data_IF_478024123679
#
_entry.id   IF_478024123679
#
_cell.length_a   1.000
_cell.length_b   1.000
_cell.length_c   1.000
_cell.angle_alpha   90.00
_cell.angle_beta   90.00
_cell.angle_gamma   90.00
#
_symmetry.space_group_name_H-M   'P 1'
#
loop_
_entity.id
_entity.type
_entity.pdbx_description
1 polymer ?
#
# COMPACT_ATOMS: atom_id res chain seq x y z
N UNK A 1 -6.62 -8.92 -19.24
CA UNK A 1 -5.74 -7.82 -17.74
C UNK A 1 -4.38 -7.05 -18.88
N UNK A 2 -4.40 -6.01 -18.81
CA UNK A 2 -3.73 -5.05 -19.40
C UNK A 2 -2.47 -5.24 -18.47
N UNK A 3 -1.25 -5.44 -18.93
CA UNK A 3 -0.03 -5.74 -18.55
C UNK A 3 0.36 -3.96 -18.24
N UNK A 4 1.22 -4.02 -16.59
CA UNK A 4 1.28 -2.58 -15.81
C UNK A 4 2.61 -2.18 -16.80
N UNK A 5 2.96 -0.93 -17.57
CA UNK A 5 3.59 -0.81 -18.27
C UNK A 5 4.03 0.72 -17.72
N UNK A 6 5.83 0.93 -17.69
CA UNK A 6 6.13 2.24 -17.26
C UNK A 6 7.32 2.28 -18.11
N UNK A 7 8.34 3.44 -17.47
CA UNK A 7 9.50 3.80 -18.28
C UNK A 7 10.15 3.06 -19.01
N UNK A 8 10.77 3.08 -20.07
CA UNK A 8 11.47 1.78 -20.49
C UNK A 8 11.04 0.94 -21.00
N UNK A 9 9.70 0.42 -21.02
CA UNK A 9 8.78 -0.48 -21.61
C UNK A 9 8.69 -0.17 -23.37
N UNK A 10 8.71 -1.31 -24.23
CA UNK A 10 8.79 -1.44 -25.62
C UNK A 10 7.47 -2.43 -25.96
N UNK A 11 6.82 -2.01 -27.19
CA UNK A 11 5.95 -3.28 -28.03
C UNK A 11 4.66 -2.72 -28.22
N UNK A 12 4.32 -3.46 -28.24
CA UNK A 12 2.38 -3.49 -29.16
C UNK A 12 1.76 -2.96 -27.71
N UNK A 13 1.96 -3.23 -26.85
CA UNK A 13 1.07 -3.05 -25.78
C UNK A 13 1.16 -1.37 -25.00
N UNK A 14 2.20 -0.88 -25.24
CA UNK A 14 3.04 0.52 -25.48
C UNK A 14 2.05 1.38 -26.54
N UNK A 15 2.12 0.93 -27.30
CA UNK A 15 1.37 1.04 -28.42
C UNK A 15 0.34 1.41 -28.62
N UNK A 16 -0.36 0.56 -27.88
CA UNK A 16 -2.23 0.54 -27.42
C UNK A 16 -2.33 1.85 -26.50
N UNK A 17 -1.33 1.79 -25.39
CA UNK A 17 -1.57 2.90 -24.22
C UNK A 17 -1.47 4.45 -24.87
N UNK A 18 -0.38 4.53 -26.16
CA UNK A 18 -0.45 5.64 -26.82
C UNK A 18 -1.50 6.05 -27.43
N UNK A 19 -2.30 5.44 -28.14
CA UNK A 19 -3.62 5.53 -29.25
C UNK A 19 -4.90 5.63 -28.01
N UNK A 20 -4.53 5.35 -26.69
CA UNK A 20 -5.26 5.13 -25.83
C UNK A 20 -5.39 6.70 -24.92
N UNK A 21 -4.26 7.00 -24.54
CA UNK A 21 -4.17 8.54 -24.14
C UNK A 21 -3.69 9.71 -25.42
N UNK A 22 -3.49 9.34 -26.46
CA UNK A 22 -4.28 10.19 -27.67
C UNK A 22 -6.05 10.63 -27.86
N UNK A 23 -6.28 9.49 -27.84
CA UNK A 23 -8.21 9.71 -27.54
C UNK A 23 -8.40 10.23 -26.66
N UNK A 24 -7.74 9.97 -25.41
CA UNK A 24 -8.02 10.78 -24.07
C UNK A 24 -7.54 12.17 -24.00
N UNK A 25 -7.56 12.26 -25.28
CA UNK A 25 -6.33 14.21 -25.75
C UNK A 25 -5.14 14.12 -25.73
N UNK A 26 -4.25 13.35 -25.09
CA UNK A 26 -2.75 13.69 -25.24
C UNK A 26 -2.27 13.80 -26.57
N UNK A 27 -0.93 14.67 -26.83
CA UNK A 27 0.17 15.06 -28.06
C UNK A 27 0.66 14.01 -27.91
N UNK A 28 1.09 13.32 -28.36
CA UNK A 28 2.02 12.05 -28.11
C UNK A 28 2.14 11.04 -29.78
N UNK A 29 3.73 10.72 -29.58
CA UNK A 29 3.43 9.99 -30.68
C UNK A 29 2.78 8.47 -30.32
N UNK A 30 2.61 7.64 -31.17
CA UNK A 30 2.45 5.89 -30.93
C UNK A 30 3.44 5.20 -30.91
N UNK A 31 4.68 5.46 -31.30
CA UNK A 31 5.71 5.12 -31.45
C UNK A 31 5.89 3.51 -31.02
N UNK A 32 5.46 2.68 -29.99
CA UNK A 32 5.71 1.44 -29.38
C UNK A 32 6.94 1.75 -28.46
N UNK A 33 7.19 2.76 -27.88
CA UNK A 33 8.40 3.04 -26.64
C UNK A 33 7.73 4.01 -25.84
N UNK A 34 7.69 3.54 -24.93
CA UNK A 34 7.56 4.09 -23.29
C UNK A 34 8.24 5.14 -22.66
N UNK A 35 8.63 6.40 -23.61
CA UNK A 35 9.54 6.98 -22.85
C UNK A 35 9.10 8.07 -22.35
N UNK A 36 10.05 9.65 -22.06
CA UNK A 36 9.16 10.50 -21.12
C UNK A 36 8.15 11.06 -21.46
N UNK A 37 8.03 11.46 -23.30
CA UNK A 37 6.74 11.74 -23.62
C UNK A 37 5.64 11.16 -22.81
N UNK A 38 5.25 9.96 -23.04
CA UNK A 38 4.71 8.52 -22.61
C UNK A 38 4.06 9.25 -21.06
N UNK A 39 5.12 9.11 -20.21
CA UNK A 39 5.11 8.89 -19.11
C UNK A 39 4.26 10.58 -18.38
N UNK A 40 4.78 11.05 -19.33
CA UNK A 40 4.48 12.76 -19.10
C UNK A 40 2.81 12.44 -19.44
N UNK A 41 2.21 11.76 -20.22
CA UNK A 41 0.41 11.80 -20.68
C UNK A 41 -0.18 10.78 -19.55
N UNK A 42 0.77 9.92 -19.39
CA UNK A 42 0.05 9.08 -18.26
C UNK A 42 -0.22 10.06 -17.06
N UNK A 43 0.86 10.62 -16.55
CA UNK A 43 0.94 11.56 -15.13
C UNK A 43 -0.59 12.85 -15.43
N UNK A 44 -0.17 13.33 -16.56
CA UNK A 44 -1.44 14.29 -17.06
C UNK A 44 -2.81 13.38 -17.23
N UNK A 45 -2.70 12.49 -17.76
CA UNK A 45 -4.00 11.98 -17.39
C UNK A 45 -4.70 11.33 -16.17
N UNK A 46 -3.65 10.61 -15.24
CA UNK A 46 -3.76 10.29 -14.30
C UNK A 46 -4.32 11.06 -12.91
N UNK A 47 -3.68 12.77 -12.88
CA UNK A 47 -3.80 14.11 -12.22
C UNK A 47 -5.16 14.49 -12.64
N UNK A 48 -5.75 14.60 -13.86
CA UNK A 48 -6.85 14.86 -14.31
C UNK A 48 -7.85 14.06 -14.54
N UNK A 49 -7.73 12.77 -13.73
CA UNK A 49 -8.85 11.82 -14.16
C UNK A 49 -8.62 11.11 -12.08
N UNK A 50 -8.24 12.21 -11.16
CA UNK A 50 -8.44 12.11 -9.68
C UNK A 50 -7.73 10.74 -9.44
N UNK A 51 -6.40 10.18 -10.20
CA UNK A 51 -5.52 9.06 -9.56
C UNK A 51 -4.38 9.77 -8.92
N UNK A 52 -3.59 8.83 -8.66
CA UNK A 52 -2.41 8.91 -8.21
C UNK A 52 -1.53 9.24 -9.37
N UNK A 53 -0.72 10.12 -9.30
CA UNK A 53 -0.14 10.41 -10.26
C UNK A 53 1.56 10.11 -10.77
N UNK A 54 1.72 8.59 -10.89
CA UNK A 54 2.90 8.08 -10.61
C UNK A 54 3.93 8.14 -11.50
N UNK A 55 2.66 8.11 -13.23
CA UNK A 55 3.64 7.72 -14.46
C UNK A 55 3.29 6.62 -14.56
N UNK A 56 2.70 5.42 -14.18
CA UNK A 56 3.10 4.19 -14.50
C UNK A 56 1.48 3.70 -14.73
N UNK A 57 1.39 3.00 -15.82
CA UNK A 57 -0.30 2.60 -16.45
C UNK A 57 -0.04 1.05 -16.00
N UNK A 58 -1.16 1.18 -14.78
CA UNK A 58 -1.13 0.01 -13.85
C UNK A 58 -2.57 -0.17 -14.06
N UNK A 59 -3.02 -0.86 -13.00
CA UNK A 59 -4.46 -1.38 -13.75
C UNK A 59 -5.53 -0.64 -13.43
N UNK A 60 -5.19 0.77 -12.00
CA UNK A 60 -6.01 1.88 -11.53
C UNK A 60 -6.51 2.81 -13.18
N UNK A 61 -5.22 2.42 -14.07
CA UNK A 61 -4.74 3.49 -14.85
C UNK A 61 -5.65 3.04 -16.22
N UNK A 62 -5.41 1.68 -16.35
CA UNK A 62 -6.07 1.21 -17.19
C UNK A 62 -7.88 0.92 -17.01
N UNK A 63 -8.44 0.70 -15.89
CA UNK A 63 -9.91 0.90 -15.55
C UNK A 63 -10.46 2.13 -15.76
N UNK A 64 -9.20 2.98 -15.57
CA UNK A 64 -10.12 4.76 -16.03
C UNK A 64 -9.72 5.46 -17.16
N UNK A 65 -8.78 4.35 -17.84
CA UNK A 65 -8.72 4.87 -19.12
C UNK A 65 -9.45 3.95 -20.55
N UNK A 66 -9.52 3.24 -20.36
CA UNK A 66 -10.36 2.05 -20.66
C UNK A 66 -11.90 2.22 -20.67
N UNK A 67 -12.43 2.36 -19.31
CA UNK A 67 -13.49 2.05 -19.10
C UNK A 67 -14.30 3.48 -18.65
N UNK A 68 -13.64 4.39 -18.24
CA UNK A 68 -14.26 5.37 -17.89
C UNK A 68 -14.44 6.15 -16.50
N UNK A 69 -14.31 4.66 -15.94
CA UNK A 69 -14.37 5.08 -14.18
C UNK A 69 -13.01 4.66 -13.34
N UNK A 70 -13.11 5.54 -12.15
CA UNK A 70 -12.65 5.68 -11.13
C UNK A 70 -13.38 4.82 -10.38
N UNK A 71 -12.99 4.00 -9.09
CA UNK A 71 -12.96 3.35 -8.04
C UNK A 71 -12.73 3.90 -7.07
N UNK A 72 -13.88 4.90 -6.58
CA UNK A 72 -14.17 5.53 -5.55
C UNK A 72 -13.06 5.61 -4.58
N UNK A 73 -13.07 4.27 -4.32
CA UNK A 73 -12.06 3.76 -2.58
C UNK A 73 -10.75 3.95 -3.08
N UNK A 74 -10.38 4.07 -4.56
CA UNK A 74 -8.71 4.43 -4.63
C UNK A 74 -8.23 5.54 -4.33
N UNK A 75 -6.85 5.38 -4.13
CA UNK A 75 -6.05 6.60 -3.67
C UNK A 75 -6.03 7.62 -4.76
N UNK A 76 -5.52 9.12 -3.88
CA UNK A 76 -5.78 10.38 -5.17
C UNK A 76 -4.41 10.93 -4.62
N UNK A 77 -3.98 11.82 -5.59
CA UNK A 77 -3.38 13.16 -5.36
C UNK A 77 -3.75 13.81 -4.69
N UNK A 78 -5.08 13.94 -4.03
CA UNK A 78 -5.16 14.83 -2.72
C UNK A 78 -5.07 14.39 -1.64
N UNK A 79 -5.39 12.99 -1.38
CA UNK A 79 -4.93 12.28 -0.04
C UNK A 79 -3.39 12.30 0.26
N UNK A 80 -2.48 12.17 -0.91
CA UNK A 80 -1.33 12.35 -0.84
C UNK A 80 -0.76 13.45 -0.46
N UNK A 81 -1.51 14.73 -0.67
CA UNK A 81 -1.70 15.99 -0.15
C UNK A 81 -1.54 16.22 1.32
N UNK A 82 -2.99 15.74 1.43
CA UNK A 82 -3.06 15.36 2.83
C UNK A 82 -2.45 15.08 4.12
N UNK A 83 -2.11 13.49 3.53
CA UNK A 83 -0.45 13.04 4.43
C UNK A 83 0.56 13.74 4.49
N UNK A 84 1.18 14.61 3.43
CA UNK A 84 1.96 15.29 3.01
C UNK A 84 2.11 16.70 4.26
N UNK A 85 0.68 17.53 4.40
CA UNK A 85 0.33 18.15 5.32
C UNK A 85 0.75 17.59 6.56
N UNK A 86 -0.25 16.32 6.75
CA UNK A 86 -0.56 15.92 8.43
C UNK A 86 1.57 15.60 8.25
N UNK A 87 2.04 15.24 7.95
CA UNK A 87 3.59 14.51 8.19
C UNK A 87 4.78 15.58 8.33
N UNK A 88 4.23 17.09 7.61
CA UNK A 88 4.95 18.25 7.30
C UNK A 88 6.24 17.72 6.68
N UNK A 89 6.08 17.01 5.48
CA UNK A 89 7.02 16.92 4.60
C UNK A 89 6.71 16.62 3.21
N UNK A 90 7.69 17.27 2.32
CA UNK A 90 6.96 17.24 0.84
C UNK A 90 6.13 16.53 0.07
N UNK A 91 5.41 16.45 -0.53
CA UNK A 91 4.72 16.19 -1.32
C UNK A 91 5.30 14.83 -2.27
N UNK A 92 6.37 15.38 -2.69
CA UNK A 92 7.26 13.86 -3.73
C UNK A 92 8.05 13.33 -2.37
N UNK A 93 8.20 13.63 -1.16
CA UNK A 93 8.44 12.38 0.01
C UNK A 93 7.31 11.59 0.36
N UNK A 94 6.45 11.93 -0.01
CA UNK A 94 5.15 10.75 0.00
C UNK A 94 4.60 10.05 -0.93
N UNK A 95 4.56 10.45 -2.27
CA UNK A 95 4.93 9.83 -3.00
C UNK A 95 5.65 8.61 -3.51
N UNK A 96 6.97 9.22 -3.01
CA UNK A 96 8.08 8.27 -2.89
C UNK A 96 7.49 7.21 -2.24
N UNK A 97 6.93 7.85 -1.03
CA UNK A 97 6.75 6.29 0.22
C UNK A 97 5.74 5.65 -0.28
N UNK A 98 4.54 6.14 -1.17
CA UNK A 98 3.43 5.60 -1.59
C UNK A 98 3.61 4.48 -2.75
N UNK A 99 4.69 4.89 -3.65
CA UNK A 99 5.09 4.01 -4.77
C UNK A 99 5.64 3.10 -4.22
N UNK A 100 6.70 3.02 -3.06
CA UNK A 100 7.65 2.18 -2.98
C UNK A 100 7.08 1.16 -1.59
N UNK A 101 6.67 1.96 -0.64
CA UNK A 101 6.35 1.26 0.34
C UNK A 101 4.41 0.28 0.61
N UNK A 102 3.47 0.95 -0.46
CA UNK A 102 2.34 0.35 -1.21
C UNK A 102 2.71 -0.70 -2.08
N UNK A 103 1.31 -1.66 -1.77
CA UNK A 103 1.41 -2.86 -2.34
C UNK A 103 0.37 -2.26 -3.58
N UNK A 104 0.11 -0.85 -4.28
CA UNK A 104 -0.41 -0.51 -4.98
C UNK A 104 -1.98 -0.65 -4.73
N UNK A 105 -2.44 -1.97 -5.03
CA UNK A 105 -3.57 -2.18 -4.43
C UNK A 105 -4.54 -2.49 -2.99
N UNK A 106 -4.90 -1.73 -2.37
CA UNK A 106 -5.31 -1.53 -0.97
C UNK A 106 -6.53 -2.96 -0.95
N UNK A 107 -7.23 -3.50 -2.07
CA UNK A 107 -8.20 -4.33 -1.74
C UNK A 107 -8.41 -5.50 -3.08
N UNK A 108 -8.53 -6.74 -2.82
CA UNK A 108 -8.47 -7.99 -3.86
C UNK A 108 -9.91 -7.55 -4.46
N UNK A 109 -9.88 -8.16 -5.21
CA UNK A 109 -11.30 -8.35 -6.50
C UNK A 109 -12.67 -8.79 -6.02
N UNK A 110 -12.81 -9.08 -4.98
CA UNK A 110 -13.63 -9.58 -4.00
C UNK A 110 -14.24 -7.86 -3.31
N UNK A 111 -13.29 -6.84 -3.66
CA UNK A 111 -13.82 -5.75 -2.87
C UNK A 111 -13.53 -6.07 -1.46
N UNK A 112 -12.57 -6.67 -0.04
CA UNK A 112 -12.11 -7.00 0.96
C UNK A 112 -10.65 -6.30 0.57
N UNK A 113 -10.13 -5.51 1.78
CA UNK A 113 -9.14 -5.10 2.22
C UNK A 113 -7.94 -5.44 1.85
N UNK A 114 -6.78 -6.12 1.05
CA UNK A 114 -5.43 -6.95 1.25
C UNK A 114 -5.31 -7.25 2.38
N UNK A 115 -4.86 -8.30 2.93
CA UNK A 115 -4.74 -8.66 4.51
C UNK A 115 -3.61 -9.76 4.41
N UNK A 116 -2.80 -9.77 5.28
CA UNK A 116 -1.86 -11.28 5.46
C UNK A 116 -2.09 -11.14 7.07
N UNK A 117 -2.42 -12.53 7.28
CA UNK A 117 -2.58 -12.68 8.52
C UNK A 117 -1.20 -13.85 9.28
N UNK A 118 -1.37 -12.98 10.68
CA UNK A 118 0.35 -13.65 11.46
C UNK A 118 0.09 -14.79 12.24
N UNK A 119 -0.31 -16.01 12.27
CA UNK A 119 -0.41 -16.72 13.21
C UNK A 119 0.48 -16.56 14.26
N UNK A 120 1.76 -16.31 14.47
CA UNK A 120 2.63 -15.97 15.67
C UNK A 120 2.56 -14.60 16.56
N UNK A 121 1.93 -13.62 15.73
CA UNK A 121 0.76 -12.90 16.39
C UNK A 121 -0.34 -12.86 16.66
N UNK A 122 -1.05 -14.34 16.42
CA UNK A 122 -2.34 -14.26 16.83
C UNK A 122 -1.97 -15.03 18.51
N UNK A 123 -0.52 -15.70 18.24
CA UNK A 123 -0.32 -16.60 19.59
C UNK A 123 0.14 -15.70 20.57
N UNK A 124 0.88 -14.74 20.36
CA UNK A 124 1.06 -13.58 20.91
C UNK A 124 -0.07 -12.91 22.11
N UNK A 125 -1.18 -12.14 20.78
CA UNK A 125 -1.99 -11.22 21.38
C UNK A 125 -3.36 -12.40 22.00
N UNK A 126 -3.65 -13.86 21.88
CA UNK A 126 -3.90 -15.18 22.72
C UNK A 126 -3.16 -14.68 24.15
N UNK A 127 -2.19 -15.05 24.36
CA UNK A 127 -1.11 -14.85 25.24
C UNK A 127 -1.59 -13.98 26.35
N UNK A 128 -1.48 -12.54 25.46
CA UNK A 128 -1.46 -11.27 26.39
C UNK A 128 -2.73 -11.06 26.68
N UNK A 129 -3.90 -11.63 26.25
CA UNK A 129 -5.48 -11.57 26.48
C UNK A 129 -5.63 -12.67 27.49
N UNK A 130 -4.77 -13.45 28.19
CA UNK A 130 -4.78 -14.44 29.41
C UNK A 130 -5.18 -15.63 29.09
N UNK A 131 -5.52 -16.15 27.41
CA UNK A 131 -5.73 -17.19 26.94
C UNK A 131 -4.52 -18.49 26.89
N UNK A 132 -4.95 -19.57 26.98
CA UNK A 132 -3.69 -20.74 26.79
C UNK A 132 -3.49 -20.88 25.37
N UNK A 133 -2.25 -19.96 25.08
CA UNK A 133 -2.24 -20.43 23.58
C UNK A 133 -1.18 -21.68 23.28
N UNK A 134 -0.83 -22.48 23.78
CA UNK A 134 -0.10 -23.29 23.83
C UNK A 134 -1.18 -24.64 23.53
N UNK A 135 -2.06 -24.57 24.56
CA UNK A 135 -3.16 -25.18 24.00
C UNK A 135 -4.38 -25.05 22.70
N UNK A 136 -4.36 -24.11 22.55
CA UNK A 136 -4.91 -23.39 21.25
C UNK A 136 -3.60 -23.44 20.26
N UNK A 137 -2.73 -23.54 20.13
CA UNK A 137 -1.37 -23.93 18.94
C UNK A 137 -1.57 -25.26 18.74
N UNK A 138 -1.29 -26.27 19.74
CA UNK A 138 -1.63 -27.88 19.63
C UNK A 138 -3.16 -28.02 18.59
N UNK A 139 -4.04 -27.44 19.38
CA UNK A 139 -5.48 -27.54 17.99
C UNK A 139 -5.50 -26.79 17.13
N UNK A 140 -4.86 -25.64 16.59
CA UNK A 140 -5.08 -25.09 15.25
C UNK A 140 -3.73 -24.36 15.15
N UNK A 141 -3.11 -25.69 14.80
CA UNK A 141 -1.71 -24.95 14.29
C UNK A 141 -1.32 -24.03 12.58
N UNK A 142 -2.30 -24.03 12.25
CA UNK A 142 -2.66 -23.23 10.97
C UNK A 142 -2.88 -21.63 11.38
N UNK A 143 -3.19 -21.66 11.98
CA UNK A 143 -3.64 -20.06 12.31
C UNK A 143 -3.22 -19.56 14.31
N UNK A 144 -2.87 -20.31 14.93
CA UNK A 144 -1.91 -20.09 16.45
C UNK A 144 -0.89 -20.95 16.28
N UNK A 145 0.68 -20.39 16.20
CA UNK A 145 1.83 -21.01 16.28
C UNK A 145 2.99 -20.21 16.52
N UNK A 146 3.56 -20.12 17.43
CA UNK A 146 4.63 -19.59 17.81
C UNK A 146 5.85 -19.03 16.76
N UNK A 147 5.66 -19.79 15.49
CA UNK A 147 6.68 -19.45 14.49
C UNK A 147 5.78 -18.91 13.26
N UNK A 148 6.31 -17.93 12.62
CA UNK A 148 5.52 -17.59 11.72
C UNK A 148 5.35 -18.03 10.18
N UNK A 149 4.70 -18.03 9.36
CA UNK A 149 4.02 -18.37 8.26
C UNK A 149 2.61 -19.34 8.48
N UNK A 150 2.52 -20.24 7.19
CA UNK A 150 1.32 -20.81 7.11
C UNK A 150 0.65 -20.02 5.76
N UNK A 151 1.14 -19.06 5.11
CA UNK A 151 0.42 -18.09 4.61
C UNK A 151 -0.18 -18.68 2.97
N UNK A 152 -1.54 -18.38 3.28
CA UNK A 152 -2.42 -18.95 2.24
C UNK A 152 -1.92 -17.54 0.74
N UNK A 153 -2.03 -16.65 1.27
CA UNK A 153 -2.39 -15.33 0.11
C UNK A 153 -3.41 -14.99 -0.25
N UNK A 154 -3.46 -13.53 -0.63
CA UNK A 154 -4.83 -13.46 -1.74
C UNK A 154 -6.03 -13.77 -0.87
N UNK A 155 -7.35 -13.90 -1.59
CA UNK A 155 -8.36 -13.74 -0.71
C UNK A 155 -8.41 -15.23 0.09
N UNK A 156 -7.27 -16.40 -0.10
CA UNK A 156 -7.12 -17.72 1.34
C UNK A 156 -7.10 -16.92 2.53
N UNK A 157 -6.18 -15.51 2.59
CA UNK A 157 -5.87 -15.10 3.96
C UNK A 157 -7.40 -15.18 4.42
N UNK A 158 -8.27 -14.64 3.92
CA UNK A 158 -9.77 -14.28 4.63
C UNK A 158 -10.71 -15.79 5.56
N UNK A 159 -9.85 -16.95 4.94
CA UNK A 159 -10.12 -18.02 5.55
C UNK A 159 -9.75 -18.82 6.65
N UNK A 160 -8.14 -17.73 7.02
CA UNK A 160 -7.72 -18.11 7.79
C UNK A 160 -8.03 -17.27 8.95
N UNK A 161 -7.86 -16.46 8.25
CA UNK A 161 -8.58 -14.83 9.38
C UNK A 161 -10.06 -15.43 9.86
N UNK A 162 -10.89 -16.14 9.61
CA UNK A 162 -12.33 -16.20 10.02
C UNK A 162 -12.24 -17.18 10.88
N UNK A 163 -11.38 -18.36 10.44
CA UNK A 163 -10.88 -19.83 11.48
C UNK A 163 -10.39 -18.95 13.19
N UNK A 164 -9.40 -17.90 12.35
CA UNK A 164 -8.72 -17.50 13.81
C UNK A 164 -10.01 -16.97 14.84
N UNK A 165 -10.89 -15.95 14.14
CA UNK A 165 -11.80 -15.33 15.00
C UNK A 165 -12.45 -15.93 15.26
N UNK A 166 -13.01 -17.22 15.11
CA UNK A 166 -13.83 -18.14 15.58
C UNK A 166 -13.12 -18.66 17.44
N UNK A 167 -11.79 -18.12 17.69
CA UNK A 167 -11.02 -17.99 18.40
C UNK A 167 -11.07 -16.87 19.34
N UNK A 168 -10.80 -16.06 19.06
CA UNK A 168 -10.76 -14.71 19.00
C UNK A 168 -10.83 -13.52 18.15
N UNK A 169 -12.19 -12.55 17.89
CA UNK A 169 -11.96 -11.95 16.69
C UNK A 169 -11.25 -11.02 17.13
N UNK A 170 -11.14 -10.35 18.33
CA UNK A 170 -10.53 -9.23 18.41
C UNK A 170 -8.74 -9.24 18.23
N UNK A 171 -8.08 -10.65 19.06
CA UNK A 171 -6.84 -11.08 18.49
C UNK A 171 -6.82 -11.57 17.58
N UNK A 172 -7.67 -12.12 16.46
CA UNK A 172 -7.59 -12.14 15.23
C UNK A 172 -7.16 -11.21 14.34
N UNK A 173 -8.08 -10.16 14.15
CA UNK A 173 -8.27 -8.72 13.78
C UNK A 173 -7.03 -7.95 14.19
N UNK A 174 -6.28 -8.27 15.35
CA UNK A 174 -5.55 -7.52 15.90
C UNK A 174 -3.69 -8.22 15.11
N UNK A 175 -3.97 -9.42 15.00
CA UNK A 175 -3.02 -10.54 14.85
C UNK A 175 -2.99 -10.66 12.67
N UNK A 176 -3.69 -9.71 12.08
CA UNK A 176 -3.34 -9.54 10.56
C UNK A 176 -3.50 -7.60 10.26
N UNK A 177 -2.13 -8.17 9.19
CA UNK A 177 -1.59 -6.38 8.57
C UNK A 177 -2.80 -6.19 7.30
N UNK A 178 -3.26 -4.60 7.36
CA UNK A 178 -4.81 -4.30 6.76
C UNK A 178 -3.60 -3.45 5.56
N UNK A 179 -4.63 -3.55 4.07
CA UNK A 179 -4.70 -2.53 3.52
C UNK A 179 -3.06 -2.14 2.13
N UNK A 180 -3.17 -1.59 1.54
CA UNK A 180 -2.27 -0.82 1.07
C UNK A 180 -0.85 -0.83 1.96
N UNK A 181 -1.15 -0.60 2.56
CA UNK A 181 0.69 -0.38 3.49
C UNK A 181 0.70 -1.54 4.97
N UNK A 182 -0.30 -2.59 4.86
CA UNK A 182 -0.09 -3.48 5.34
C UNK A 182 0.21 -2.98 7.33
N UNK A 183 -0.33 -2.17 7.56
CA UNK A 183 -0.77 -1.76 8.93
C UNK A 183 -1.05 -2.82 10.15
N UNK A 184 -0.23 -3.53 11.02
CA UNK A 184 -0.58 -4.63 11.76
C UNK A 184 -1.91 -4.19 12.60
N UNK A 185 -2.61 -4.52 12.84
CA UNK A 185 -3.98 -4.64 13.49
C UNK A 185 -3.89 -4.59 15.04
N UNK A 186 -3.18 -4.99 15.55
CA UNK A 186 -2.83 -4.79 17.09
C UNK A 186 -2.38 -3.15 17.51
N UNK A 187 -1.82 -2.08 16.58
CA UNK A 187 -1.49 -1.24 16.37
C UNK A 187 -2.64 -0.15 16.76
N UNK A 188 -3.90 -0.67 16.59
CA UNK A 188 -5.14 -0.02 16.54
C UNK A 188 -5.30 1.17 17.91
N UNK A 189 -4.24 0.90 19.20
CA UNK A 189 -4.64 1.48 20.21
C UNK A 189 -3.37 3.07 19.91
N UNK A 190 -2.75 2.89 19.77
CA UNK A 190 -1.21 3.42 19.15
C UNK A 190 -1.73 4.25 18.26
N UNK A 191 -2.86 4.01 17.56
CA UNK A 191 -2.97 4.73 15.99
C UNK A 191 -4.54 5.71 16.85
N UNK A 192 -4.75 5.33 18.00
CA UNK A 192 -5.91 6.90 18.51
C UNK A 192 -6.99 5.91 17.92
N UNK A 193 -7.24 4.54 17.45
CA UNK A 193 -8.37 3.97 16.74
C UNK A 193 -9.19 3.66 17.97
N UNK A 194 -10.71 3.66 18.26
CA UNK A 194 -11.49 3.57 19.84
C UNK A 194 -11.28 1.69 19.93
N UNK A 195 -10.83 0.88 18.86
CA UNK A 195 -10.90 -0.32 19.39
C UNK A 195 -10.30 -1.02 17.64
N UNK A 196 -9.63 -2.24 17.84
CA UNK A 196 -9.63 -3.03 16.41
C UNK A 196 -10.50 -3.13 15.37
N UNK A 197 -11.77 -3.10 16.07
CA UNK A 197 -13.23 -3.23 14.81
C UNK A 197 -13.23 -2.23 13.95
N UNK A 198 -13.35 -1.01 14.55
CA UNK A 198 -13.05 0.34 14.34
C UNK A 198 -11.69 0.74 12.99
N UNK A 199 -10.83 0.14 14.02
CA UNK A 199 -9.41 0.15 12.46
C UNK A 199 -9.92 -0.60 11.47
N UNK A 200 -10.53 -1.56 11.49
CA UNK A 200 -10.64 -2.74 10.65
C UNK A 200 -12.07 -2.10 9.59
N UNK A 201 -12.58 -1.16 10.30
CA UNK A 201 -13.79 -0.45 9.64
C UNK A 201 -13.23 0.00 8.80
N UNK A 202 -12.43 1.35 9.09
CA UNK A 202 -11.60 2.22 8.58
C UNK A 202 -11.08 1.34 7.48
N UNK A 203 -10.21 0.04 7.56
CA UNK A 203 -9.31 -0.22 6.08
C UNK A 203 -10.45 -0.65 5.15
N UNK A 204 -11.91 -1.06 5.61
CA UNK A 204 -12.90 -1.57 4.66
C UNK A 204 -13.40 -0.24 3.63
N UNK A 205 -13.21 1.20 4.00
CA UNK A 205 -13.63 2.34 3.46
C UNK A 205 -13.12 2.26 1.97
N UNK A 206 -12.03 2.61 2.37
CA UNK A 206 -10.84 2.93 1.14
C UNK A 206 -9.23 3.07 1.32
N UNK A 207 -8.78 3.23 0.14
CA UNK A 207 -7.56 3.36 0.37
C UNK A 207 -6.52 4.58 1.27
N UNK A 208 -7.50 5.81 1.24
CA UNK A 208 -7.26 7.12 2.13
C UNK A 208 -7.43 6.76 3.06
N UNK A 209 -8.11 5.55 3.74
CA UNK A 209 -8.17 5.01 5.11
C UNK A 209 -6.96 4.31 5.16
N UNK A 210 -6.45 3.36 4.61
CA UNK A 210 -5.25 2.38 4.66
C UNK A 210 -4.09 3.47 4.83
N UNK A 211 -3.93 4.93 3.92
CA UNK A 211 -2.76 5.96 3.91
C UNK A 211 -3.21 6.50 5.37
N UNK A 212 -4.21 6.94 5.68
CA UNK A 212 -4.14 7.35 7.44
C UNK A 212 -3.64 6.52 8.11
N UNK A 213 -3.99 5.68 8.28
CA UNK A 213 -3.57 4.36 9.27
C UNK A 213 -1.89 4.56 9.36
N UNK A 214 -1.09 4.60 8.18
CA UNK A 214 -0.20 4.57 7.58
C UNK A 214 0.87 5.73 8.26
N UNK A 215 0.29 7.11 7.85
CA UNK A 215 0.14 8.33 8.51
C UNK A 215 0.41 8.04 10.33
N UNK A 216 -0.28 7.76 10.56
CA UNK A 216 -0.55 7.85 12.19
C UNK A 216 0.64 6.66 12.76
N UNK A 217 0.97 5.99 11.63
CA UNK A 217 1.59 4.53 12.31
C UNK A 217 3.00 5.59 12.24
N UNK A 218 3.91 6.43 11.16
CA UNK A 218 4.49 7.55 11.34
C UNK A 218 4.57 8.57 12.20
N UNK A 219 3.73 9.13 12.13
CA UNK A 219 3.52 10.15 13.32
C UNK A 219 3.84 9.23 15.08
N UNK A 220 3.67 8.42 15.18
CA UNK A 220 3.55 7.62 16.53
C UNK A 220 5.19 7.53 16.79
N UNK A 221 5.81 6.76 15.44
CA UNK A 221 7.36 6.71 15.69
C UNK A 221 8.17 7.94 15.16
N UNK A 222 8.69 8.47 16.43
CA UNK A 222 9.48 9.63 16.29
C UNK A 222 10.79 9.87 15.64
N UNK A 223 11.17 8.71 15.64
CA UNK A 223 12.38 8.60 15.09
C UNK A 223 12.23 7.95 13.45
N UNK A 224 11.21 7.33 12.99
CA UNK A 224 10.73 7.45 11.85
C UNK A 224 10.33 8.59 11.04
N UNK A 225 9.59 9.36 11.71
CA UNK A 225 9.18 10.47 11.08
C UNK A 225 10.92 11.44 10.87
N UNK A 226 11.23 11.44 11.89
CA UNK A 226 12.90 12.34 12.02
C UNK A 226 13.21 12.02 11.01
N UNK A 227 13.24 10.40 10.17
CA UNK A 227 14.31 9.93 9.55
C UNK A 227 13.27 10.65 7.76
N UNK A 228 12.07 10.56 8.17
CA UNK A 228 11.28 10.87 6.66
C UNK A 228 11.56 12.25 5.97
N UNK A 229 11.29 13.10 7.90
CA UNK A 229 11.47 14.90 7.44
C UNK A 229 12.93 15.30 6.82
N UNK A 230 13.86 14.45 7.34
CA UNK A 230 15.62 14.77 7.16
C UNK A 230 15.69 13.91 5.80
N UNK A 231 14.69 13.34 4.80
CA UNK A 231 15.16 12.84 3.58
C UNK A 231 16.01 11.48 3.75
N UNK A 232 15.77 10.97 4.62
CA UNK A 232 17.22 9.94 5.71
C UNK A 232 16.82 8.23 5.12
N UNK A 233 16.59 8.13 3.60
CA UNK A 233 16.21 6.77 2.75
C UNK A 233 16.28 5.43 3.73
N UNK A 234 17.77 5.57 3.79
CA UNK A 234 18.63 4.26 4.41
C UNK A 234 17.65 4.15 6.02
N UNK A 235 17.68 5.24 6.77
CA UNK A 235 17.30 5.04 7.97
C UNK A 235 15.49 5.03 8.22
N UNK A 236 14.82 5.32 6.97
CA UNK A 236 13.50 5.55 6.96
C UNK A 236 13.30 3.88 6.90
N UNK A 237 14.20 3.30 5.71
CA UNK A 237 13.46 1.94 5.24
C UNK A 237 13.73 0.95 5.99
N UNK A 238 15.36 1.30 7.06
CA UNK A 238 15.58 0.28 8.29
C UNK A 238 14.34 0.03 8.97
N UNK A 239 13.99 1.17 9.94
CA UNK A 239 13.10 1.79 10.65
C UNK A 239 11.79 0.96 10.19
N UNK A 240 10.77 0.97 9.08
CA UNK A 240 10.19 0.71 8.60
C UNK A 240 10.08 -0.86 8.13
N UNK A 241 10.46 -1.54 7.34
CA UNK A 241 11.05 -2.34 6.96
C UNK A 241 11.47 -3.76 7.17
N UNK A 242 12.55 -3.34 8.28
CA UNK A 242 13.69 -4.08 9.30
C UNK A 242 15.13 -3.74 8.49
N UNK A 243 15.98 -4.83 9.04
CA UNK A 243 17.34 -5.15 9.04
C UNK A 243 17.18 -5.10 7.25
N UNK A 244 16.99 -5.77 6.76
CA UNK A 244 17.20 -6.84 5.42
C UNK A 244 16.44 -5.52 4.26
N UNK A 245 16.35 -4.52 4.87
CA UNK A 245 15.74 -3.16 3.74
C UNK A 245 16.64 -3.09 2.72
N UNK A 246 17.70 -2.97 3.17
CA UNK A 246 18.85 -3.16 1.39
C UNK A 246 18.79 -4.33 0.68
N UNK A 247 18.64 -5.41 1.21
CA UNK A 247 18.24 -6.61 0.06
C UNK A 247 17.42 -6.60 -0.54
N UNK A 248 16.30 -5.64 -0.35
CA UNK A 248 15.31 -5.25 -1.18
C UNK A 248 15.63 -4.32 -1.60
N UNK A 249 16.69 -3.05 -1.22
CA UNK A 249 17.02 -1.81 -2.02
C UNK A 249 16.02 -0.94 -1.71
N UNK A 250 14.73 -1.06 -0.88
CA UNK A 250 14.12 0.07 -0.29
C UNK A 250 14.42 1.33 -0.70
N UNK A 251 15.94 1.46 0.23
CA UNK A 251 16.45 2.91 0.48
C UNK A 251 16.75 3.52 -1.18
N UNK A 252 17.04 2.85 -1.89
CA UNK A 252 17.52 3.29 -3.40
C UNK A 252 16.13 3.28 -4.05
N UNK A 253 14.84 2.70 -3.91
CA UNK A 253 14.27 3.07 -4.89
C UNK A 253 13.30 4.34 -3.83
N UNK A 254 13.39 4.51 -2.69
CA UNK A 254 13.00 5.92 -2.20
C UNK A 254 13.63 6.87 -2.86
N UNK A 255 14.56 7.31 -2.79
CA UNK A 255 15.53 8.11 -3.22
C UNK A 255 15.20 7.77 -4.70
N UNK A 256 15.34 6.97 -5.68
CA UNK A 256 15.26 7.35 -6.54
C UNK A 256 13.84 7.85 -7.03
N UNK A 257 12.84 7.66 -6.41
CA UNK A 257 11.04 7.91 -6.36
C UNK A 257 11.04 9.57 -6.14
N UNK A 258 11.73 9.67 -4.78
CA UNK A 258 12.28 11.16 -4.60
C UNK A 258 12.51 11.91 -5.62
N UNK A 259 13.60 11.93 -5.51
CA UNK A 259 14.49 12.57 -7.37
C UNK A 259 13.47 12.70 -8.44
N UNK A 260 12.75 11.90 -8.62
CA UNK A 260 11.82 11.89 -9.81
C UNK A 260 10.62 12.39 -9.25
N UNK A 261 10.05 12.53 -8.63
CA UNK A 261 9.17 13.65 -7.76
C UNK A 261 9.18 14.87 -7.84
N UNK A 262 10.70 15.23 -7.02
CA UNK A 262 11.17 16.30 -6.95
C UNK A 262 11.29 17.41 -8.79
N UNK A 263 12.02 16.52 -9.55
CA UNK A 263 11.43 17.25 -10.76
C UNK A 263 10.69 17.62 -12.17
N UNK A 264 9.38 17.01 -11.27
CA UNK A 264 8.42 17.11 -11.66
C UNK A 264 7.33 18.38 -11.38
N UNK A 265 7.63 18.82 -9.62
CA UNK A 265 6.91 19.57 -8.88
C UNK A 265 8.11 21.34 -8.90
N UNK A 266 8.83 21.21 -10.03
CA UNK A 266 9.80 22.16 -10.21
C UNK A 266 9.72 22.65 -11.82
#
# INVERSE_FOLDING_TARGET
MYKTLRLGDRGADVAYLQRQLVAAGARIDADAIYGSATRGAVVAFQASHGLVADGIAGPKTWATLVAGRRDPRHLTDADLQRAADRLKVDLAAVRAVNEVESRGAGFLPDGRPVILFERHIMYRQLAAAGLDADALAAKYPGVVNPKPGGYAGGTAEYARLATASQISAACALEAASWGGFQIMGFHWNLLGYPDVFSFVEAMKVSEAEHLEAFVRFILADKALLAALRGLKWAKFAELYNGRDYADHLYDVKLERAFARYSRVAA
#
